data_IF_589679297044
#
_entry.id   IF_589679297044
#
_cell.length_a   1.000
_cell.length_b   1.000
_cell.length_c   1.000
_cell.angle_alpha   90.00
_cell.angle_beta   90.00
_cell.angle_gamma   90.00
#
_symmetry.space_group_name_H-M   'P 1'
#
loop_
_entity.id
_entity.type
_entity.pdbx_description
1 polymer ?
#
# COMPACT_ATOMS: atom_id res chain seq x y z
N UNK A 1 4.91 0.63 -25.25
CA UNK A 1 4.69 -1.19 -24.55
C UNK A 1 6.49 -1.02 -23.89
N UNK A 2 7.35 -0.71 -23.96
CA UNK A 2 8.67 -1.15 -23.45
C UNK A 2 8.63 -0.47 -21.77
N UNK A 3 8.51 0.92 -22.10
CA UNK A 3 8.11 1.40 -21.23
C UNK A 3 6.73 1.44 -19.69
N UNK A 4 5.63 0.70 -20.73
CA UNK A 4 4.96 0.15 -20.06
C UNK A 4 4.99 -1.09 -18.90
N UNK A 5 5.84 -2.03 -19.56
CA UNK A 5 6.16 -3.48 -19.04
C UNK A 5 6.59 -2.99 -17.53
N UNK A 6 8.09 -1.83 -17.55
CA UNK A 6 8.50 -1.34 -16.73
C UNK A 6 7.93 -0.91 -15.61
N UNK A 7 7.21 -0.14 -16.03
CA UNK A 7 5.81 0.36 -14.93
C UNK A 7 4.83 -0.42 -14.13
N UNK A 8 4.65 -1.62 -15.11
CA UNK A 8 3.85 -2.97 -14.58
C UNK A 8 4.60 -3.40 -13.13
N UNK A 9 5.79 -4.00 -14.05
CA UNK A 9 6.78 -4.62 -12.67
C UNK A 9 7.10 -3.76 -11.82
N UNK A 10 6.85 -2.52 -11.72
CA UNK A 10 7.26 -1.72 -10.17
C UNK A 10 5.94 -1.48 -9.08
N UNK A 11 4.84 -1.51 -9.96
CA UNK A 11 3.69 -1.68 -9.37
C UNK A 11 3.40 -2.78 -8.57
N UNK A 12 3.79 -3.95 -9.23
CA UNK A 12 3.47 -5.50 -8.87
C UNK A 12 4.13 -5.60 -8.12
N UNK A 13 5.83 -5.29 -8.16
CA UNK A 13 6.76 -4.87 -6.75
C UNK A 13 6.15 -4.26 -5.66
N UNK A 14 6.18 -3.31 -5.69
CA UNK A 14 5.30 -2.25 -4.66
C UNK A 14 3.87 -3.29 -4.08
N UNK A 15 3.01 -4.18 -4.78
CA UNK A 15 1.93 -4.36 -4.27
C UNK A 15 2.30 -5.62 -3.83
N UNK A 16 2.85 -6.30 -3.70
CA UNK A 16 3.82 -7.68 -3.29
C UNK A 16 4.45 -7.18 -1.93
N UNK A 17 5.23 -6.16 -1.65
CA UNK A 17 5.64 -5.70 -0.39
C UNK A 17 5.00 -5.01 0.31
N UNK A 18 3.88 -4.82 0.08
CA UNK A 18 2.55 -4.11 0.64
C UNK A 18 1.47 -5.35 1.40
N UNK A 19 1.33 -6.25 0.55
CA UNK A 19 1.01 -7.80 0.93
C UNK A 19 1.89 -8.63 1.83
N UNK A 20 2.98 -8.65 2.27
CA UNK A 20 3.99 -8.60 2.90
C UNK A 20 4.04 -8.09 4.13
N UNK A 21 4.44 -6.60 3.91
CA UNK A 21 3.85 -6.28 4.99
C UNK A 21 2.55 -5.89 5.96
N UNK A 22 1.31 -6.06 5.34
CA UNK A 22 0.61 -6.94 5.73
C UNK A 22 0.60 -8.41 6.33
N UNK A 23 1.07 -9.29 5.58
CA UNK A 23 1.19 -10.47 6.54
C UNK A 23 2.29 -10.57 7.74
N UNK A 24 3.28 -9.79 7.66
CA UNK A 24 3.82 -9.41 8.54
C UNK A 24 3.24 -8.77 10.11
N UNK A 25 2.74 -7.92 9.86
CA UNK A 25 1.78 -7.12 10.64
C UNK A 25 0.54 -8.28 11.35
N UNK A 26 0.21 -9.24 10.51
CA UNK A 26 -0.69 -9.73 11.09
C UNK A 26 -0.38 -11.10 12.11
N UNK A 27 0.67 -11.12 11.76
CA UNK A 27 1.92 -12.04 12.69
C UNK A 27 1.91 -11.80 14.21
N UNK A 28 2.27 -9.96 14.04
CA UNK A 28 2.86 -9.49 15.21
C UNK A 28 1.82 -9.22 16.27
N UNK A 29 0.73 -8.85 15.39
CA UNK A 29 -0.70 -8.22 16.31
C UNK A 29 -1.19 -9.84 17.15
N UNK A 30 -0.95 -10.97 16.30
CA UNK A 30 -1.26 -12.26 17.17
C UNK A 30 -0.67 -12.71 18.13
N UNK A 31 0.45 -12.31 17.95
CA UNK A 31 1.79 -12.17 19.41
C UNK A 31 1.22 -11.45 20.87
N UNK A 32 0.81 -10.03 19.98
CA UNK A 32 -0.23 -9.58 20.75
C UNK A 32 -1.66 -9.41 21.92
N UNK A 33 -2.40 -9.74 20.96
CA UNK A 33 -3.90 -10.09 21.03
C UNK A 33 -4.25 -11.79 21.63
N UNK A 34 -3.28 -12.47 21.42
CA UNK A 34 -3.89 -13.89 21.20
C UNK A 34 -4.81 -14.63 20.62
N UNK A 35 -5.94 -13.57 20.45
CA UNK A 35 -6.68 -13.84 19.67
C UNK A 35 -6.56 -13.91 18.26
N UNK A 36 -6.55 -15.33 17.30
CA UNK A 36 -6.15 -15.16 15.95
C UNK A 36 -6.97 -14.20 14.91
N UNK A 37 -8.42 -14.40 15.32
CA UNK A 37 -9.68 -14.12 14.15
C UNK A 37 -9.72 -12.24 14.10
N UNK A 38 -9.67 -11.98 15.57
CA UNK A 38 -10.00 -10.74 15.77
C UNK A 38 -9.11 -9.61 14.90
N UNK A 39 -7.77 -10.47 15.72
CA UNK A 39 -6.52 -9.76 14.97
C UNK A 39 -6.21 -9.60 13.33
N UNK A 40 -6.37 -10.81 12.99
CA UNK A 40 -6.61 -10.74 11.46
C UNK A 40 -7.67 -9.82 10.66
N UNK A 41 -8.69 -9.66 11.57
CA UNK A 41 -10.28 -8.67 11.22
C UNK A 41 -9.69 -7.34 11.06
N UNK A 42 -9.04 -6.68 11.92
CA UNK A 42 -8.65 -5.57 12.59
C UNK A 42 -7.20 -5.33 11.91
N UNK A 43 -6.53 -6.20 11.43
CA UNK A 43 -5.42 -5.95 10.15
C UNK A 43 -5.64 -5.48 9.01
N UNK A 44 -7.27 -6.33 8.63
CA UNK A 44 -7.66 -6.60 7.12
C UNK A 44 -8.37 -5.16 6.95
N UNK A 45 -9.27 -4.48 8.07
CA UNK A 45 -9.99 -3.51 8.22
C UNK A 45 -9.09 -2.71 7.86
N UNK A 46 -8.19 -2.18 8.51
CA UNK A 46 -7.15 -0.87 8.92
C UNK A 46 -6.27 -1.13 7.17
N UNK A 47 -5.85 -2.25 6.56
CA UNK A 47 -5.52 -2.16 5.49
C UNK A 47 -6.43 -1.88 4.42
N UNK A 48 -7.36 -2.53 4.41
CA UNK A 48 -8.58 -2.02 3.36
C UNK A 48 -9.50 -1.12 3.52
N UNK A 49 -9.52 -0.60 4.33
CA UNK A 49 -9.99 1.37 4.89
C UNK A 49 -9.40 2.41 4.52
N UNK A 50 -7.27 2.25 4.57
CA UNK A 50 -6.30 2.61 4.19
C UNK A 50 -6.55 2.43 2.27
N UNK A 51 -6.57 1.45 1.83
CA UNK A 51 -6.57 1.31 0.42
C UNK A 51 -7.65 1.85 -0.40
N UNK A 52 -8.85 1.67 0.32
CA UNK A 52 -9.93 2.44 -0.12
C UNK A 52 -9.98 4.00 0.41
N UNK A 53 -10.01 4.46 1.26
CA UNK A 53 -9.58 5.87 1.79
C UNK A 53 -8.54 6.48 0.55
N UNK A 54 -7.88 5.92 0.20
CA UNK A 54 -6.44 6.15 -0.63
C UNK A 54 -6.39 6.67 -2.08
N UNK A 55 -7.32 5.40 -2.58
CA UNK A 55 -7.65 5.36 -3.86
C UNK A 55 -9.15 6.06 -4.05
N UNK A 56 -9.76 6.96 -3.15
CA UNK A 56 -10.86 7.82 -3.09
C UNK A 56 -10.11 9.23 -3.50
N UNK A 57 -9.39 9.34 -2.92
CA UNK A 57 -8.89 10.51 -2.56
C UNK A 57 -7.20 10.73 -3.62
N UNK A 58 -6.77 9.44 -3.67
CA UNK A 58 -5.61 9.83 -5.06
C UNK A 58 -5.56 9.34 -5.66
N UNK A 59 -6.69 8.68 -6.22
CA UNK A 59 -7.13 7.88 -7.28
C UNK A 59 -7.54 8.94 -8.30
N UNK A 60 -8.34 9.88 -7.89
CA UNK A 60 -8.68 10.74 -8.79
C UNK A 60 -8.03 11.84 -9.31
N UNK A 61 -6.94 12.16 -8.49
CA UNK A 61 -5.95 13.22 -8.42
C UNK A 61 -4.86 12.43 -9.19
N UNK A 62 -4.79 11.29 -9.35
CA UNK A 62 -3.67 10.35 -10.18
C UNK A 62 -4.28 10.31 -11.66
N UNK A 63 -5.49 10.02 -12.00
CA UNK A 63 -5.90 10.39 -13.07
C UNK A 63 -6.05 11.92 -13.81
N UNK A 64 -6.45 13.11 -12.71
CA UNK A 64 -6.35 14.24 -13.39
C UNK A 64 -4.80 14.80 -13.72
N UNK A 65 -3.89 14.26 -13.15
CA UNK A 65 -2.41 14.42 -13.42
C UNK A 65 -1.58 14.40 -14.55
N UNK A 66 -1.26 15.04 -15.71
CA UNK A 66 -0.86 14.96 -16.58
C UNK A 66 0.72 14.70 -16.89
N UNK A 67 1.29 13.90 -16.05
CA UNK A 67 2.61 13.03 -15.19
C UNK A 67 2.43 11.89 -14.44
N UNK A 68 1.14 11.24 -14.30
CA UNK A 68 1.14 10.38 -12.96
C UNK A 68 2.26 9.60 -13.16
N UNK A 69 3.59 9.42 -13.46
CA UNK A 69 4.46 8.91 -13.09
C UNK A 69 5.92 9.67 -11.83
N UNK A 70 5.45 10.95 -11.88
CA UNK A 70 5.91 11.62 -10.92
C UNK A 70 5.36 11.77 -10.00
N UNK A 71 3.94 11.90 -9.70
CA UNK A 71 2.90 11.41 -8.66
C UNK A 71 2.81 10.24 -8.10
N UNK A 72 3.06 9.38 -8.29
CA UNK A 72 3.44 7.88 -7.95
C UNK A 72 5.02 8.07 -7.28
N UNK A 73 5.98 8.78 -7.87
CA UNK A 73 7.36 8.83 -7.40
C UNK A 73 7.13 9.60 -6.23
N UNK A 74 6.37 10.67 -5.91
CA UNK A 74 6.27 11.53 -4.88
C UNK A 74 5.62 10.55 -3.52
N UNK A 75 5.00 9.59 -4.07
CA UNK A 75 3.21 8.81 -3.05
C UNK A 75 4.89 8.16 -2.69
N UNK A 76 5.66 7.31 -3.30
CA UNK A 76 6.47 6.46 -3.14
C UNK A 76 7.79 6.75 -1.88
N UNK A 77 8.24 8.11 -2.32
CA UNK A 77 8.93 8.95 -1.09
C UNK A 77 8.06 9.17 -0.09
N UNK A 78 6.83 9.50 -0.22
CA UNK A 78 6.12 10.18 1.02
C UNK A 78 5.82 8.75 1.83
N UNK A 79 5.67 7.45 1.44
CA UNK A 79 5.74 6.49 2.29
C UNK A 79 7.44 6.13 2.48
N UNK A 80 8.32 6.10 2.18
CA UNK A 80 9.54 5.58 2.50
C UNK A 80 9.57 6.91 3.94
N UNK A 81 9.63 7.64 3.42
CA UNK A 81 9.81 9.32 5.11
C UNK A 81 8.88 8.45 6.17
N UNK A 82 7.39 8.36 5.97
CA UNK A 82 6.98 7.71 6.96
C UNK A 82 6.93 6.31 8.03
N UNK A 83 7.96 5.86 6.52
CA UNK A 83 7.97 4.05 7.12
C UNK A 83 9.65 4.38 8.10
N UNK A 84 10.52 5.42 7.80
CA UNK A 84 11.59 5.80 8.45
C UNK A 84 11.86 6.49 9.40
N UNK A 85 10.27 7.05 9.94
CA UNK A 85 9.90 7.91 11.22
C UNK A 85 9.61 6.22 12.18
#
# INVERSE_FOLDING_TARGET
>A
MRRTASVAGLLFCSGACALIYQTVWMRQFRLIFGASTLATAAVLSIFMAGLGIGSAFLGKRADAHPQPLRFYGNLELSIAATAAL
#
